data_IF_821504249941
#
_entry.id   IF_821504249941
#
_cell.length_a   1.000
_cell.length_b   1.000
_cell.length_c   1.000
_cell.angle_alpha   90.00
_cell.angle_beta   90.00
_cell.angle_gamma   90.00
#
_symmetry.space_group_name_H-M   'P 1'
#
loop_
_entity.id
_entity.type
_entity.pdbx_description
1 polymer ?
#
# COMPACT_ATOMS: atom_id res chain seq x y z
N UNK A 1 3.54 -25.79 30.60
CA UNK A 1 2.90 -24.77 29.23
C UNK A 1 4.03 -23.74 28.38
N UNK A 2 4.53 -24.73 27.56
CA UNK A 2 5.39 -24.06 26.88
C UNK A 2 5.03 -23.41 25.55
N UNK A 3 4.24 -21.82 25.90
CA UNK A 3 3.99 -21.43 24.52
C UNK A 3 4.81 -20.48 24.23
N UNK A 4 5.77 -20.50 23.25
CA UNK A 4 6.50 -19.85 22.46
C UNK A 4 6.16 -18.58 22.36
N UNK A 5 6.25 -17.63 22.64
CA UNK A 5 5.68 -16.12 22.11
C UNK A 5 6.40 -15.81 20.91
N UNK A 6 6.07 -15.64 19.94
CA UNK A 6 6.30 -14.96 18.23
C UNK A 6 6.36 -13.87 18.48
N UNK A 7 7.21 -13.22 17.80
CA UNK A 7 7.28 -11.64 17.42
C UNK A 7 7.09 -11.56 15.94
N UNK A 8 5.63 -10.84 15.36
CA UNK A 8 5.42 -10.23 13.80
C UNK A 8 5.68 -9.35 13.51
N UNK A 9 6.25 -8.84 13.01
CA UNK A 9 6.65 -7.40 12.49
C UNK A 9 6.47 -7.71 10.76
N UNK A 10 5.36 -5.86 10.93
CA UNK A 10 5.59 -5.94 9.32
C UNK A 10 5.91 -4.23 9.11
N UNK A 11 6.06 -3.95 7.74
CA UNK A 11 6.54 -2.94 7.50
C UNK A 11 5.19 -2.09 6.94
N UNK A 12 5.46 -0.73 7.66
CA UNK A 12 3.89 0.01 7.87
C UNK A 12 3.75 0.30 6.76
N UNK A 13 4.35 1.06 5.42
CA UNK A 13 4.03 1.29 4.19
C UNK A 13 4.80 0.26 3.08
N UNK A 14 4.26 -0.29 2.17
CA UNK A 14 4.91 -1.23 1.22
C UNK A 14 4.56 -0.42 -0.15
N UNK A 15 5.63 -0.23 -1.17
CA UNK A 15 5.44 0.37 -2.45
C UNK A 15 4.31 -0.63 -3.55
N UNK A 16 3.30 -0.33 -3.82
CA UNK A 16 2.82 -1.54 -4.80
C UNK A 16 3.79 -1.99 -6.12
N UNK A 17 3.90 -3.06 -6.43
CA UNK A 17 4.37 -3.52 -7.49
C UNK A 17 3.65 -3.35 -8.84
N UNK A 18 4.57 -3.05 -10.19
CA UNK A 18 4.11 -2.66 -11.78
C UNK A 18 4.30 -0.89 -11.58
N UNK A 19 3.24 -0.34 -12.69
CA UNK A 19 3.50 0.81 -12.87
C UNK A 19 2.78 1.79 -12.25
N UNK A 20 1.92 1.29 -10.82
CA UNK A 20 1.34 2.05 -10.15
C UNK A 20 2.14 2.38 -9.12
N UNK A 21 2.80 1.67 -8.62
CA UNK A 21 4.05 1.60 -7.44
C UNK A 21 4.90 2.86 -8.42
N UNK A 22 5.59 2.37 -9.61
CA UNK A 22 6.84 3.65 -9.74
C UNK A 22 5.90 4.64 -9.97
N UNK A 23 4.75 5.36 -9.87
CA UNK A 23 4.12 6.36 -9.93
C UNK A 23 3.59 7.13 -8.99
N UNK A 24 4.63 6.40 -8.16
CA UNK A 24 4.58 6.66 -6.41
C UNK A 24 3.02 5.97 -5.03
N UNK A 25 2.83 5.12 -6.14
CA UNK A 25 1.48 4.19 -5.37
C UNK A 25 2.12 3.42 -3.96
N UNK A 26 1.22 3.36 -2.86
CA UNK A 26 1.78 2.16 -1.96
C UNK A 26 0.70 2.32 -1.08
N UNK A 27 0.96 0.64 -0.27
CA UNK A 27 -0.01 0.55 0.66
C UNK A 27 0.41 0.84 1.87
N UNK A 28 -1.02 1.22 2.48
CA UNK A 28 -0.15 1.57 3.73
C UNK A 28 -0.90 0.32 5.11
N UNK A 29 -0.36 -0.31 5.73
CA UNK A 29 -0.41 -1.04 6.74
C UNK A 29 -1.66 -0.71 7.60
N UNK A 30 -2.98 -1.27 7.82
CA UNK A 30 -4.06 -0.41 8.95
C UNK A 30 -3.76 -1.35 9.90
N UNK A 31 -3.74 -2.46 9.75
CA UNK A 31 -4.08 -3.71 11.61
C UNK A 31 -3.93 -4.91 11.00
N UNK A 32 -3.65 -5.66 11.57
CA UNK A 32 -3.56 -7.26 12.16
C UNK A 32 -5.72 -7.20 12.32
N UNK A 33 -6.08 -8.58 12.14
CA UNK A 33 -7.45 -9.18 11.80
C UNK A 33 -6.90 -10.03 12.59
N UNK A 34 -8.20 -11.06 12.59
CA UNK A 34 -8.63 -12.22 13.17
C UNK A 34 -8.15 -12.67 15.01
N UNK A 35 -7.17 -14.13 14.82
CA UNK A 35 -6.71 -14.12 16.31
C UNK A 35 -6.38 -12.87 17.33
N UNK A 36 -5.67 -12.13 16.14
CA UNK A 36 -5.03 -11.34 17.35
C UNK A 36 -5.23 -9.78 16.45
N UNK A 37 -6.60 -9.13 16.79
CA UNK A 37 -6.68 -7.65 16.01
C UNK A 37 -5.46 -6.79 17.10
N UNK A 38 -4.80 -6.27 16.04
CA UNK A 38 -4.18 -4.72 16.33
C UNK A 38 -3.68 -3.82 15.64
N UNK A 39 -3.87 -2.68 15.57
CA UNK A 39 -3.53 -1.53 14.60
C UNK A 39 -1.70 -1.34 14.73
N UNK A 40 -1.05 -2.02 15.41
CA UNK A 40 0.09 -1.94 15.98
C UNK A 40 0.95 -3.30 14.41
N UNK A 41 2.25 -2.42 13.57
CA UNK A 41 2.37 -3.37 13.15
C UNK A 41 3.16 -4.16 13.56
N UNK A 42 3.54 -4.31 14.96
CA UNK A 42 4.47 -5.45 15.54
C UNK A 42 3.55 -5.98 16.81
N UNK A 43 3.20 -7.26 17.02
CA UNK A 43 2.18 -7.87 17.50
C UNK A 43 2.54 -8.57 17.92
N UNK A 44 2.70 -9.34 19.11
CA UNK A 44 3.52 -10.71 20.38
C UNK A 44 2.16 -11.56 20.33
N UNK A 45 2.48 -12.66 19.66
CA UNK A 45 1.75 -13.39 19.69
C UNK A 45 1.75 -14.92 20.26
N UNK A 46 0.91 -15.30 21.28
CA UNK A 46 1.14 -16.27 22.03
C UNK A 46 0.86 -17.74 21.73
N UNK A 47 1.63 -18.75 20.81
CA UNK A 47 1.61 -19.60 19.97
C UNK A 47 0.79 -20.77 20.78
N UNK A 48 -0.07 -21.10 21.23
CA UNK A 48 -0.80 -22.66 21.71
C UNK A 48 -1.26 -23.26 20.63
N UNK A 49 -1.10 -22.89 19.51
CA UNK A 49 -1.69 -23.82 18.66
C UNK A 49 -1.62 -23.00 17.02
N UNK A 50 -2.14 -23.76 16.33
CA UNK A 50 -2.16 -23.25 14.53
C UNK A 50 -3.16 -21.78 15.23
N UNK A 51 -2.27 -20.68 14.45
CA UNK A 51 -3.09 -19.09 14.94
C UNK A 51 -3.05 -18.41 13.30
N UNK A 52 -4.36 -18.07 12.84
CA UNK A 52 -4.41 -16.94 11.64
C UNK A 52 -4.13 -15.78 11.98
N UNK A 53 -3.05 -14.64 11.50
CA UNK A 53 -3.62 -13.64 11.06
C UNK A 53 -3.38 -12.90 10.01
N UNK A 54 -4.50 -11.98 9.75
CA UNK A 54 -4.83 -11.31 8.91
C UNK A 54 -4.23 -10.01 8.50
N UNK A 55 -3.11 -9.51 7.64
CA UNK A 55 -2.95 -8.26 7.70
C UNK A 55 -3.82 -7.19 6.90
N UNK A 56 -4.46 -6.20 7.33
CA UNK A 56 -5.35 -5.51 6.57
C UNK A 56 -4.49 -4.22 6.15
N UNK A 57 -4.68 -3.93 4.84
CA UNK A 57 -3.60 -2.73 4.02
C UNK A 57 -4.62 -1.78 3.57
N UNK A 58 -4.47 -0.79 3.73
CA UNK A 58 -5.11 0.47 2.93
C UNK A 58 -4.11 0.82 1.73
N UNK A 59 -4.73 0.86 0.44
CA UNK A 59 -4.23 1.47 -0.87
C UNK A 59 -4.30 2.59 -0.50
N UNK A 60 -3.21 3.90 -1.16
CA UNK A 60 -3.44 5.16 -1.58
C UNK A 60 -2.83 5.15 -3.29
N UNK A 61 -3.34 5.62 -3.60
CA UNK A 61 -3.92 5.72 -5.53
C UNK A 61 -3.48 7.49 -5.66
N UNK A 62 -3.31 8.46 -4.62
CA UNK A 62 -3.15 10.06 -4.15
C UNK A 62 -2.39 10.18 -5.84
N UNK A 63 -1.14 9.85 -5.29
CA UNK A 63 0.30 9.77 -6.38
C UNK A 63 -0.41 9.97 -7.67
N UNK A 64 -0.41 7.93 -7.86
CA UNK A 64 -0.57 7.80 -8.85
C UNK A 64 -1.65 8.83 -9.87
N UNK A 65 -2.44 9.12 -9.30
CA UNK A 65 -3.47 9.95 -10.47
C UNK A 65 -3.23 11.32 -10.43
N UNK A 66 -2.37 12.02 -10.01
CA UNK A 66 -1.94 12.92 -9.98
C UNK A 66 -1.10 13.21 -11.34
N UNK A 67 -0.19 11.92 -11.20
CA UNK A 67 1.19 11.39 -12.01
C UNK A 67 0.38 11.74 -13.59
N UNK A 68 -0.35 10.86 -13.32
CA UNK A 68 -1.24 10.69 -14.84
C UNK A 68 -1.99 11.57 -15.12
N UNK A 69 -2.32 12.21 -14.28
CA UNK A 69 -3.40 13.68 -14.55
C UNK A 69 -2.35 14.60 -15.29
N UNK A 70 -1.07 14.83 -14.73
CA UNK A 70 -0.37 15.50 -15.27
C UNK A 70 0.03 15.80 -16.91
N UNK A 71 0.95 13.81 -17.10
CA UNK A 71 1.29 13.11 -18.36
C UNK A 71 0.27 13.45 -19.28
N UNK A 72 -1.70 13.42 -18.76
CA UNK A 72 -2.86 13.58 -19.69
C UNK A 72 -2.43 15.15 -19.80
N UNK A 73 -2.44 15.85 -18.86
CA UNK A 73 -2.58 17.54 -19.02
C UNK A 73 -1.31 18.00 -20.11
N UNK A 74 0.06 17.62 -20.14
CA UNK A 74 1.10 18.19 -20.55
C UNK A 74 0.66 17.36 -22.03
N UNK A 75 0.13 16.00 -22.69
CA UNK A 75 -0.51 15.72 -24.06
C UNK A 75 -1.41 16.57 -24.73
N UNK A 76 -2.36 16.85 -23.68
CA UNK A 76 -3.02 18.08 -24.30
C UNK A 76 -2.74 19.54 -24.25
N UNK A 77 -1.88 20.15 -23.67
CA UNK A 77 -1.33 21.30 -24.24
C UNK A 77 -0.28 20.94 -25.51
N UNK A 78 0.37 19.74 -25.47
CA UNK A 78 1.03 19.91 -26.83
C UNK A 78 0.03 19.89 -27.59
N UNK A 79 -0.96 19.04 -27.88
CA UNK A 79 -1.89 18.59 -29.19
C UNK A 79 -2.62 19.86 -29.36
N UNK A 80 -2.99 20.88 -27.93
CA UNK A 80 -3.53 21.66 -28.69
C UNK A 80 -2.75 22.95 -29.08
N UNK A 81 -1.94 23.12 -28.65
CA UNK A 81 -0.45 23.89 -29.68
C UNK A 81 -0.50 23.41 -30.77
N UNK A 82 -0.08 22.34 -31.05
CA UNK A 82 0.04 21.47 -32.66
C UNK A 82 -0.90 21.76 -33.56
N UNK A 83 -2.41 21.89 -32.96
CA UNK A 83 -3.60 21.93 -33.78
C UNK A 83 -3.64 23.81 -34.07
N UNK A 84 -3.24 24.63 -32.65
CA UNK A 84 -3.01 26.16 -33.36
C UNK A 84 -1.96 26.29 -34.89
N UNK A 85 -1.06 25.38 -34.61
CA UNK A 85 0.09 25.73 -35.70
C UNK A 85 -0.03 25.06 -36.83
N UNK A 86 -1.22 24.47 -37.25
CA UNK A 86 -1.10 23.76 -38.30
C UNK A 86 -2.57 23.95 -39.02
#
# INVERSE_FOLDING_TARGET
REGCTAMVKIEKEVPMQGFVGFLGGRRVFQGWSGDVPSESNIVNVYVDGPKTLVATWREDHTMPYVVVALIGMTIFVLATIRKRFS
#
